data_IF_563316870079
#
_entry.id   IF_563316870079
#
_cell.length_a   1.000
_cell.length_b   1.000
_cell.length_c   1.000
_cell.angle_alpha   90.00
_cell.angle_beta   90.00
_cell.angle_gamma   90.00
#
_symmetry.space_group_name_H-M   'P 1'
#
loop_
_entity.id
_entity.type
_entity.pdbx_description
1 polymer ?
#
# COMPACT_ATOMS: atom_id res chain seq x y z
N UNK A 1 -7.84 0.51 -12.62
CA UNK A 1 -6.81 1.47 -12.97
C UNK A 1 -6.51 2.84 -13.00
N UNK A 2 -5.73 4.04 -12.71
CA UNK A 2 -5.79 5.05 -12.94
C UNK A 2 -5.26 5.01 -14.65
N UNK A 3 -5.66 5.97 -15.42
CA UNK A 3 -5.62 6.35 -16.87
C UNK A 3 -4.30 7.08 -16.57
N UNK A 4 -3.08 6.54 -17.19
CA UNK A 4 -1.67 7.35 -18.04
C UNK A 4 -2.21 8.01 -18.94
N UNK A 5 -2.56 9.31 -18.68
CA UNK A 5 -3.44 10.65 -19.65
C UNK A 5 -2.53 12.08 -19.50
N UNK A 6 -2.07 12.58 -20.30
CA UNK A 6 -1.60 14.08 -20.42
C UNK A 6 -2.67 14.78 -18.98
N UNK A 7 -1.48 14.77 -17.89
CA UNK A 7 -2.63 15.77 -17.16
C UNK A 7 -1.82 17.20 -16.72
N UNK A 8 -2.63 18.06 -15.82
CA UNK A 8 -1.81 18.88 -15.81
C UNK A 8 -0.38 19.45 -14.82
N UNK A 9 -0.30 18.05 -14.30
CA UNK A 9 1.05 18.76 -13.28
C UNK A 9 2.04 17.32 -13.91
N UNK A 10 3.01 17.62 -13.70
CA UNK A 10 4.66 17.09 -14.08
C UNK A 10 5.47 17.93 -13.20
N UNK A 11 6.56 16.81 -12.83
CA UNK A 11 8.38 17.41 -12.10
C UNK A 11 8.90 18.21 -13.00
N UNK A 12 9.19 19.31 -12.79
CA UNK A 12 10.51 19.60 -13.55
C UNK A 12 11.46 18.43 -13.60
N UNK A 13 12.22 18.61 -14.73
CA UNK A 13 13.42 17.85 -15.18
C UNK A 13 14.39 17.51 -14.20
N UNK A 14 14.56 18.64 -13.81
CA UNK A 14 16.04 19.65 -12.83
C UNK A 14 15.46 18.92 -11.30
N UNK A 15 16.30 18.36 -10.33
CA UNK A 15 16.13 18.08 -8.97
C UNK A 15 17.27 19.23 -8.52
N UNK A 16 16.99 19.63 -7.29
CA UNK A 16 18.06 20.48 -6.57
C UNK A 16 18.15 19.20 -5.77
N UNK A 17 19.86 19.12 -5.30
CA UNK A 17 20.37 18.61 -4.36
C UNK A 17 20.58 19.56 -3.52
N UNK A 18 20.19 19.81 -1.99
CA UNK A 18 20.80 20.32 -1.44
C UNK A 18 21.35 20.19 0.03
N UNK A 19 22.08 18.55 -0.21
CA UNK A 19 23.21 18.19 0.55
C UNK A 19 22.59 17.51 1.73
N UNK A 20 23.13 16.56 2.11
CA UNK A 20 22.78 15.83 3.68
C UNK A 20 21.48 14.76 3.33
N UNK A 21 21.35 14.68 1.88
CA UNK A 21 20.31 13.54 1.28
C UNK A 21 18.92 14.05 1.53
N UNK A 22 19.21 14.84 1.13
CA UNK A 22 17.66 16.39 0.53
C UNK A 22 18.00 16.13 -0.88
N UNK A 23 16.71 15.81 -1.65
CA UNK A 23 16.09 16.27 -3.06
C UNK A 23 15.23 17.19 -3.46
N UNK A 24 15.33 18.16 -3.74
CA UNK A 24 13.84 18.95 -4.42
C UNK A 24 13.38 18.73 -5.69
N UNK A 25 12.16 18.61 -5.63
CA UNK A 25 11.79 18.34 -7.20
C UNK A 25 10.65 19.55 -7.45
N UNK A 26 10.78 20.44 -8.24
CA UNK A 26 9.64 21.45 -8.84
C UNK A 26 8.72 20.67 -9.58
N UNK A 27 7.39 21.06 -9.01
CA UNK A 27 5.75 20.66 -9.22
C UNK A 27 5.81 22.09 -10.89
N UNK A 28 5.69 21.61 -11.88
CA UNK A 28 5.13 22.22 -13.02
C UNK A 28 3.91 21.89 -13.18
N UNK A 29 2.95 23.21 -13.46
CA UNK A 29 1.81 22.80 -13.64
C UNK A 29 0.94 23.58 -15.35
N UNK A 30 0.49 22.77 -16.29
CA UNK A 30 0.41 23.17 -17.68
C UNK A 30 -0.94 22.79 -18.32
N UNK A 31 -1.57 24.01 -17.66
CA UNK A 31 -3.18 23.72 -18.30
C UNK A 31 -3.18 24.24 -19.91
N UNK A 32 -2.53 25.11 -20.50
CA UNK A 32 -2.34 25.51 -21.87
C UNK A 32 -1.96 24.74 -22.43
N UNK A 33 -3.21 23.36 -23.61
CA UNK A 33 -2.88 22.66 -24.53
C UNK A 33 -3.51 21.05 -23.60
N UNK A 34 -3.74 21.44 -22.67
CA UNK A 34 -4.77 20.39 -21.86
C UNK A 34 -6.10 20.33 -21.77
N UNK A 35 -6.87 19.73 -22.51
CA UNK A 35 -8.41 19.36 -23.00
C UNK A 35 -8.73 18.73 -22.25
N UNK A 36 -8.59 18.14 -21.49
CA UNK A 36 -9.34 16.77 -20.73
C UNK A 36 -9.71 17.17 -19.90
N UNK A 37 -10.15 16.12 -18.31
CA UNK A 37 -10.70 15.84 -17.17
C UNK A 37 -9.60 15.99 -16.25
N UNK A 38 -8.18 15.90 -16.66
CA UNK A 38 -6.74 15.50 -16.16
C UNK A 38 -6.20 16.92 -15.62
N UNK A 39 -6.67 18.08 -16.51
CA UNK A 39 -6.24 19.17 -16.55
C UNK A 39 -6.72 20.10 -15.56
N UNK A 40 -8.01 19.75 -14.89
CA UNK A 40 -8.58 20.72 -13.93
C UNK A 40 -8.88 19.58 -12.66
N UNK A 41 -8.25 19.31 -11.88
CA UNK A 41 -8.28 18.62 -11.11
C UNK A 41 -7.24 18.40 -9.87
N UNK A 42 -7.80 18.11 -8.58
CA UNK A 42 -6.52 18.22 -7.31
C UNK A 42 -5.52 17.06 -7.62
N UNK A 43 -4.16 17.48 -7.33
CA UNK A 43 -3.01 16.80 -7.09
C UNK A 43 -3.13 15.88 -5.52
N UNK A 44 -3.87 14.38 -5.42
CA UNK A 44 -3.68 14.28 -4.02
C UNK A 44 -2.28 13.80 -3.98
N UNK A 45 -1.51 12.56 -4.79
CA UNK A 45 -0.72 11.54 -4.18
C UNK A 45 0.32 11.82 -5.91
N UNK A 46 1.56 11.62 -5.07
CA UNK A 46 2.87 11.58 -5.82
C UNK A 46 3.47 10.29 -5.44
N UNK A 47 3.47 9.20 -6.86
CA UNK A 47 3.84 7.98 -6.50
C UNK A 47 5.76 7.87 -7.13
N UNK A 48 6.50 7.36 -6.38
CA UNK A 48 8.13 7.49 -7.28
C UNK A 48 8.21 5.97 -7.41
N UNK A 49 8.73 5.95 -8.88
CA UNK A 49 9.32 4.25 -8.99
C UNK A 49 10.54 4.15 -8.34
N UNK A 50 10.33 3.31 -7.19
CA UNK A 50 12.19 3.65 -6.80
C UNK A 50 12.54 1.97 -6.49
N UNK A 51 13.97 1.92 -6.10
CA UNK A 51 14.62 0.54 -6.16
C UNK A 51 14.08 -0.20 -4.83
N UNK A 52 13.60 -1.45 -5.33
CA UNK A 52 13.31 -2.27 -3.90
C UNK A 52 14.43 -2.54 -2.76
N UNK A 53 15.63 -2.28 -3.18
CA UNK A 53 16.80 -1.64 -2.19
C UNK A 53 16.39 -1.37 -1.25
N UNK A 54 15.40 0.23 -1.16
CA UNK A 54 15.33 0.88 -0.34
C UNK A 54 14.20 0.28 1.19
N UNK A 55 13.62 -0.48 0.70
CA UNK A 55 12.61 -1.38 1.63
C UNK A 55 13.79 -2.09 2.14
N UNK A 56 14.54 -1.89 3.59
CA UNK A 56 15.02 -2.20 4.60
C UNK A 56 14.16 -2.97 6.01
N UNK A 57 14.94 -3.74 6.53
CA UNK A 57 14.87 -4.18 7.95
C UNK A 57 15.63 -3.79 9.02
N UNK A 58 15.94 -3.06 9.82
CA UNK A 58 15.14 -1.87 10.39
C UNK A 58 15.06 -0.86 9.13
N UNK A 59 13.35 -0.33 8.97
CA UNK A 59 13.34 0.54 7.88
C UNK A 59 14.29 1.55 7.87
N UNK A 60 14.73 2.18 6.67
CA UNK A 60 15.48 3.26 6.39
C UNK A 60 14.25 4.92 6.57
N UNK A 61 14.76 5.89 7.22
CA UNK A 61 13.67 6.80 7.05
C UNK A 61 13.97 7.67 5.71
N UNK A 62 12.77 8.31 5.45
CA UNK A 62 12.08 9.08 4.57
C UNK A 62 11.41 10.28 4.86
N UNK A 63 11.70 11.50 4.37
CA UNK A 63 10.73 12.48 5.16
C UNK A 63 10.48 13.56 3.81
N UNK A 64 9.03 14.07 3.87
CA UNK A 64 8.54 14.26 2.59
C UNK A 64 8.23 16.01 3.18
N UNK A 65 8.42 16.99 2.39
CA UNK A 65 8.01 18.35 2.69
C UNK A 65 7.82 18.97 1.35
N UNK A 66 6.25 19.82 1.16
CA UNK A 66 5.72 20.73 0.26
C UNK A 66 6.42 22.03 0.65
N UNK A 67 6.98 22.78 -0.10
CA UNK A 67 7.10 23.98 0.16
C UNK A 67 7.90 24.10 1.98
N UNK A 68 8.62 23.46 2.21
CA UNK A 68 9.42 23.43 2.97
C UNK A 68 8.80 22.65 4.56
N UNK A 69 7.34 22.67 4.65
CA UNK A 69 6.04 22.08 5.42
C UNK A 69 6.32 20.74 5.40
N UNK A 70 6.48 20.24 6.40
CA UNK A 70 6.32 18.26 5.94
C UNK A 70 5.00 18.24 6.24
N UNK A 71 5.00 16.90 4.87
CA UNK A 71 3.69 16.39 4.56
C UNK A 71 2.57 15.82 5.86
N UNK A 72 1.42 16.10 6.02
CA UNK A 72 0.56 15.32 7.17
C UNK A 72 0.68 14.07 7.00
N UNK A 73 0.55 13.23 5.88
CA UNK A 73 1.10 11.90 5.79
C UNK A 73 2.58 11.50 5.43
N UNK A 74 3.46 10.97 6.54
CA UNK A 74 4.61 10.51 5.91
C UNK A 74 5.27 9.69 4.76
N UNK A 75 6.09 9.78 4.27
CA UNK A 75 6.42 9.42 2.85
C UNK A 75 6.83 8.01 3.28
N UNK A 76 5.97 7.05 2.24
CA UNK A 76 6.08 5.62 3.14
C UNK A 76 6.88 4.82 1.75
N UNK A 77 7.62 3.96 2.19
CA UNK A 77 8.24 2.78 1.08
C UNK A 77 6.90 1.65 1.02
N UNK A 78 6.46 1.36 -0.27
CA UNK A 78 5.44 -0.01 -0.28
C UNK A 78 6.16 -0.69 -1.41
N UNK A 79 5.52 -2.47 -2.03
CA UNK A 79 5.91 -2.67 -2.46
C UNK A 79 4.70 -2.67 -3.73
N UNK A 80 4.53 -2.51 -5.13
CA UNK A 80 3.50 -2.59 -5.75
C UNK A 80 3.47 -4.02 -6.24
N UNK A 81 1.54 -3.78 -6.32
CA UNK A 81 0.94 -5.22 -6.28
C UNK A 81 1.44 -6.13 -7.31
N UNK A 82 1.81 -4.99 -8.42
CA UNK A 82 2.03 -5.76 -9.98
C UNK A 82 3.37 -5.66 -10.25
N UNK A 83 4.45 -4.81 -9.46
CA UNK A 83 5.80 -4.41 -10.24
C UNK A 83 7.01 -5.59 -10.49
N UNK A 84 8.09 -5.18 -11.42
CA UNK A 84 8.96 -5.98 -11.75
C UNK A 84 9.71 -6.15 -10.61
N UNK A 85 10.26 -7.30 -10.04
CA UNK A 85 11.34 -7.82 -9.32
C UNK A 85 12.26 -6.86 -9.32
N UNK A 86 12.89 -6.05 -8.10
CA UNK A 86 13.83 -5.18 -7.74
C UNK A 86 13.04 -3.72 -7.68
N UNK A 87 11.65 -3.48 -7.92
CA UNK A 87 10.96 -2.12 -7.68
C UNK A 87 10.11 -1.99 -6.80
N UNK A 88 10.06 -0.67 -6.50
CA UNK A 88 9.30 -0.68 -5.06
C UNK A 88 8.43 1.09 -5.33
N UNK A 89 7.71 1.24 -4.33
CA UNK A 89 7.01 2.36 -4.80
C UNK A 89 7.40 3.33 -3.49
N UNK A 90 7.62 4.73 -3.52
CA UNK A 90 7.77 5.62 -2.88
C UNK A 90 6.66 6.64 -2.53
N UNK A 91 5.55 6.46 -1.61
CA UNK A 91 4.20 7.20 -1.88
C UNK A 91 4.03 8.72 -0.73
N UNK A 92 3.76 9.74 -1.66
CA UNK A 92 3.19 10.85 -0.88
C UNK A 92 2.16 10.80 -0.94
N UNK A 93 1.24 10.93 0.15
CA UNK A 93 -0.40 11.19 -0.30
C UNK A 93 -1.07 12.12 0.84
N UNK A 94 -2.43 12.62 0.58
CA UNK A 94 -3.17 13.86 1.37
C UNK A 94 -2.60 15.02 0.64
N UNK A 95 -1.61 15.20 -0.40
CA UNK A 95 -1.16 16.40 -0.80
C UNK A 95 -2.05 17.80 -0.71
N UNK A 96 -3.33 17.41 -0.86
CA UNK A 96 -4.37 18.29 -1.07
C UNK A 96 -4.00 19.79 -2.13
N UNK A 97 -3.30 19.36 -3.03
CA UNK A 97 -2.57 20.86 -3.93
C UNK A 97 -3.70 20.62 -4.86
N UNK A 98 -4.01 21.77 -5.26
CA UNK A 98 -4.31 22.09 -6.78
C UNK A 98 -3.73 22.95 -7.80
N UNK A 99 -4.33 23.48 -8.85
CA UNK A 99 -3.68 23.65 -10.23
C UNK A 99 -2.65 25.26 -9.94
N UNK A 100 -2.84 26.10 -8.57
CA UNK A 100 -2.99 27.21 -8.03
C UNK A 100 -1.60 27.01 -7.09
N UNK A 101 -2.15 25.97 -5.86
CA UNK A 101 -0.98 25.74 -5.06
C UNK A 101 0.12 25.17 -5.60
N UNK A 102 -0.23 24.12 -5.94
CA UNK A 102 0.94 23.17 -6.84
C UNK A 102 1.84 23.83 -7.66
N UNK A 103 1.41 25.00 -8.67
CA UNK A 103 2.39 25.93 -9.24
C UNK A 103 3.97 26.24 -8.86
N UNK A 104 4.97 26.07 -9.19
CA UNK A 104 6.51 25.93 -8.69
C UNK A 104 6.53 25.76 -7.36
N UNK A 105 5.40 24.21 -7.07
CA UNK A 105 5.81 24.39 -5.49
C UNK A 105 6.80 22.91 -5.24
N UNK A 106 7.71 22.76 -4.25
CA UNK A 106 9.06 22.12 -3.81
C UNK A 106 8.53 21.10 -3.28
N UNK A 107 8.90 20.25 -4.16
CA UNK A 107 8.38 18.64 -3.12
C UNK A 107 10.10 18.16 -2.98
N UNK A 108 10.70 18.46 -1.34
CA UNK A 108 11.54 17.99 -1.44
C UNK A 108 11.24 15.81 -0.02
N UNK A 109 12.35 15.62 -0.83
CA UNK A 109 12.85 13.84 -0.16
C UNK A 109 13.92 13.74 0.48
N UNK A 110 13.82 14.11 2.31
CA UNK A 110 15.17 13.85 2.89
C UNK A 110 15.31 12.05 3.01
N UNK A 111 16.51 11.69 2.07
CA UNK A 111 16.58 10.30 2.63
C UNK A 111 17.97 9.76 3.74
N UNK A 112 17.59 9.05 4.34
CA UNK A 112 18.46 8.52 5.65
C UNK A 112 18.34 6.85 5.60
N UNK A 113 19.54 6.70 5.44
CA UNK A 113 19.86 5.28 5.93
C UNK A 113 19.33 4.63 7.30
N UNK A 114 19.52 3.16 7.17
CA UNK A 114 18.81 2.96 8.55
C UNK A 114 20.40 2.81 9.52
N UNK A 115 19.95 2.35 10.63
CA UNK A 115 21.31 2.22 11.60
C UNK A 115 22.50 1.40 11.08
N UNK A 116 21.99 0.58 10.80
CA UNK A 116 22.97 -0.40 9.86
C UNK A 116 23.47 -0.02 8.78
N UNK A 117 23.26 1.16 7.93
CA UNK A 117 23.95 2.01 6.50
C UNK A 117 22.67 1.11 5.65
N UNK A 118 21.42 0.57 6.32
CA UNK A 118 20.94 -0.28 4.49
C UNK A 118 20.12 0.85 4.21
N UNK A 119 19.52 0.29 3.07
CA UNK A 119 18.55 1.54 2.25
C UNK A 119 19.25 2.58 1.35
N UNK A 120 17.92 3.85 1.02
CA UNK A 120 18.35 4.53 -0.22
C UNK A 120 18.92 5.79 0.76
N UNK A 121 20.14 5.97 0.52
CA UNK A 121 20.59 7.49 1.25
C UNK A 121 20.96 8.14 0.05
N UNK A 122 20.89 7.94 -1.23
CA UNK A 122 21.17 9.10 -2.33
C UNK A 122 19.89 8.87 -3.46
N UNK A 123 19.54 9.70 -4.47
CA UNK A 123 18.67 9.69 -5.70
C UNK A 123 19.07 8.61 -6.68
N UNK A 124 19.97 8.44 -6.78
CA UNK A 124 20.79 7.00 -7.78
C UNK A 124 20.34 6.02 -7.18
N UNK A 125 20.47 5.93 -5.73
CA UNK A 125 20.01 4.72 -5.48
C UNK A 125 18.90 4.58 -5.15
N UNK A 126 18.07 5.42 -4.73
CA UNK A 126 16.38 5.46 -4.76
C UNK A 126 15.62 5.41 -5.87
N UNK A 127 16.23 6.02 -7.09
CA UNK A 127 15.29 5.95 -8.55
C UNK A 127 15.56 4.48 -9.24
N UNK A 128 14.02 3.80 -9.83
CA UNK A 128 15.00 2.18 -10.12
C UNK A 128 15.53 2.86 -11.11
N UNK A 129 16.44 1.67 -11.51
CA UNK A 129 17.62 1.99 -12.74
C UNK A 129 16.00 1.22 -14.19
N UNK A 130 16.04 2.01 -14.76
CA UNK A 130 15.66 1.50 -16.25
C UNK A 130 16.32 1.57 -17.11
N UNK A 131 16.16 0.39 -18.36
CA UNK A 131 17.49 0.27 -19.51
C UNK A 131 17.45 1.91 -20.01
N UNK A 132 18.30 1.84 -20.41
CA UNK A 132 18.68 3.03 -21.40
C UNK A 132 18.48 4.54 -20.48
N UNK A 133 18.06 4.68 -19.53
CA UNK A 133 18.28 5.93 -18.72
C UNK A 133 19.70 6.12 -17.46
N UNK A 134 19.79 7.63 -17.52
CA UNK A 134 20.75 7.59 -16.48
C UNK A 134 20.06 7.53 -15.00
N UNK A 135 21.19 6.87 -14.27
CA UNK A 135 21.10 6.45 -12.76
C UNK A 135 20.83 7.89 -12.08
N UNK A 136 19.93 7.56 -11.00
CA UNK A 136 19.02 9.36 -10.07
C UNK A 136 18.12 9.52 -11.23
N UNK A 137 17.66 9.01 -12.36
CA UNK A 137 16.55 9.73 -13.36
C UNK A 137 15.25 8.65 -12.47
N UNK A 138 14.84 9.50 -11.47
CA UNK A 138 13.10 9.43 -10.77
C UNK A 138 12.17 9.20 -11.99
N UNK A 139 11.59 8.02 -12.32
CA UNK A 139 10.24 8.38 -12.82
C UNK A 139 8.97 8.35 -12.03
N UNK A 140 8.18 9.18 -12.03
CA UNK A 140 7.15 9.69 -11.15
C UNK A 140 5.79 9.55 -11.76
N UNK A 141 4.65 9.75 -10.95
CA UNK A 141 3.30 8.86 -11.20
C UNK A 141 2.53 10.40 -10.66
N UNK A 142 1.51 11.21 -11.11
CA UNK A 142 1.07 12.06 -10.24
C UNK A 142 -0.56 11.79 -10.28
N UNK A 143 -1.09 11.90 -9.31
CA UNK A 143 -2.28 10.76 -9.16
C UNK A 143 -3.75 12.34 -8.42
N UNK A 144 -4.81 12.36 -8.74
CA UNK A 144 -6.06 12.92 -8.66
C UNK A 144 -6.24 12.21 -7.66
N UNK A 145 -7.51 13.36 -6.72
CA UNK A 145 -8.73 13.15 -6.07
C UNK A 145 -9.50 12.03 -5.99
N UNK A 146 -10.48 11.53 -7.25
CA UNK A 146 -10.57 9.97 -8.18
C UNK A 146 -9.67 9.26 -8.48
N UNK A 147 -8.40 9.67 -8.58
CA UNK A 147 -7.48 8.70 -9.10
C UNK A 147 -7.70 8.31 -10.58
N UNK A 148 -8.55 8.88 -11.31
CA UNK A 148 -9.04 9.06 -13.02
C UNK A 148 -7.35 9.79 -13.42
N UNK A 149 -7.03 10.49 -12.91
CA UNK A 149 -5.42 10.93 -14.09
C UNK A 149 -4.26 11.01 -13.03
N UNK A 150 -3.43 10.28 -14.02
CA UNK A 150 -2.20 9.69 -13.71
C UNK A 150 -0.85 10.12 -14.91
N UNK A 151 -0.93 11.35 -14.99
CA UNK A 151 0.53 11.51 -16.05
C UNK A 151 1.56 11.02 -15.49
N UNK A 152 2.70 10.65 -15.81
CA UNK A 152 3.92 10.40 -15.64
C UNK A 152 4.58 11.51 -15.97
N UNK A 153 6.01 11.56 -15.38
CA UNK A 153 7.25 12.85 -15.51
C UNK A 153 8.19 11.79 -15.03
N UNK A 154 9.85 12.27 -15.85
CA UNK A 154 11.20 11.91 -15.21
C UNK A 154 11.51 13.26 -14.92
N UNK A 155 12.04 12.77 -13.39
CA UNK A 155 13.09 14.02 -13.27
C UNK A 155 14.66 13.34 -13.06
N UNK A 156 15.70 14.05 -13.22
CA UNK A 156 17.40 13.44 -13.15
C UNK A 156 18.36 14.60 -12.41
N UNK A 157 18.85 13.56 -11.29
CA UNK A 157 19.46 14.65 -10.64
C UNK A 157 20.92 14.98 -11.60
N UNK A 158 20.41 15.83 -12.75
CA UNK A 158 21.29 16.42 -13.26
C UNK A 158 21.89 17.15 -12.11
N UNK A 159 23.59 16.80 -11.26
CA UNK A 159 24.02 17.64 -10.61
C UNK A 159 24.93 18.85 -11.25
N UNK A 160 23.61 20.03 -11.24
CA UNK A 160 24.04 21.36 -11.79
C UNK A 160 24.96 21.82 -10.93
N UNK A 161 26.57 21.32 -11.48
CA UNK A 161 27.55 22.34 -9.97
C UNK A 161 27.03 23.23 -9.88
N UNK A 162 26.91 23.91 -8.99
CA UNK A 162 26.96 25.39 -8.37
C UNK A 162 27.83 25.44 -8.57
N UNK A 163 28.66 25.65 -10.16
CA UNK A 163 29.76 26.96 -10.70
C UNK A 163 28.77 27.93 -10.12
N UNK A 164 28.66 28.43 -8.95
CA UNK A 164 28.98 29.94 -9.06
C UNK A 164 30.24 30.50 -9.77
N UNK A 165 30.12 30.42 -10.69
CA UNK A 165 31.35 31.40 -11.58
C UNK A 165 30.83 32.92 -10.64
N UNK A 166 31.95 33.16 -10.41
CA UNK A 166 31.64 34.64 -9.82
C UNK A 166 31.37 35.49 -10.93
N UNK A 167 30.23 36.33 -11.28
CA UNK A 167 30.29 37.61 -12.30
C UNK A 167 31.45 37.96 -12.40
N UNK A 168 31.95 38.12 -13.27
CA UNK A 168 33.11 39.01 -14.59
C UNK A 168 32.78 40.68 -13.31
N UNK A 169 33.62 41.08 -12.88
CA UNK A 169 33.57 42.37 -12.32
C UNK A 169 33.45 43.69 -13.47
N UNK A 170 32.31 43.62 -13.36
CA UNK A 170 31.60 44.97 -14.08
C UNK A 170 32.74 45.81 -13.49
N UNK A 171 32.56 47.41 -14.68
CA UNK A 171 33.68 48.06 -14.17
C UNK A 171 33.27 48.94 -13.04
N UNK A 172 34.26 50.03 -12.51
CA UNK A 172 34.14 50.45 -11.42
C UNK A 172 33.06 51.17 -11.46
N UNK A 173 31.92 51.05 -10.93
CA UNK A 173 31.22 52.26 -10.49
C UNK A 173 32.01 53.30 -9.57
N UNK A 174 31.47 54.58 -9.52
CA UNK A 174 32.05 55.70 -9.15
C UNK A 174 31.68 55.93 -7.14
N UNK A 175 32.33 55.41 -6.36
CA UNK A 175 32.64 55.29 -4.87
C UNK A 175 31.05 55.77 -4.16
N UNK A 176 30.24 55.49 -3.89
CA UNK A 176 29.58 55.92 -2.93
C UNK A 176 30.39 56.74 -1.69
N UNK A 177 29.70 58.20 -0.71
CA UNK A 177 30.19 58.44 0.19
C UNK A 177 30.21 57.32 1.32
N UNK A 178 31.08 57.87 2.36
CA UNK A 178 31.58 56.63 3.71
C UNK A 178 30.27 56.52 4.20
N UNK A 179 29.76 55.56 4.70
CA UNK A 179 28.24 55.59 5.35
C UNK A 179 28.72 56.00 7.05
N UNK A 180 28.17 56.89 7.37
CA UNK A 180 28.16 56.75 8.93
C UNK A 180 28.14 56.55 10.46
N UNK A 181 29.12 55.74 11.26
CA UNK A 181 29.51 55.08 11.94
C UNK A 181 28.17 54.51 12.27
N UNK A 182 27.44 53.42 12.91
CA UNK A 182 26.26 53.17 13.49
C UNK A 182 26.13 53.24 15.37
N UNK A 183 24.91 53.88 15.44
CA UNK A 183 24.43 54.31 16.79
C UNK A 183 24.41 52.32 17.61
N UNK A 184 24.82 52.97 18.59
CA UNK A 184 24.49 51.35 19.59
C UNK A 184 22.78 51.01 19.85
N UNK A 185 22.96 49.68 19.35
CA UNK A 185 21.65 49.10 19.61
C UNK A 185 21.30 49.37 20.87
N UNK A 186 19.76 49.77 20.35
CA UNK A 186 19.26 49.65 21.85
C UNK A 186 19.06 48.20 22.94
N UNK A 187 18.75 48.56 24.37
CA UNK A 187 18.85 47.44 25.17
C UNK A 187 17.40 46.44 24.97
N UNK A 188 17.71 44.82 24.54
CA UNK A 188 16.52 44.58 24.31
C UNK A 188 15.35 44.29 25.16
N UNK A 189 14.34 44.83 25.25
CA UNK A 189 12.78 44.48 26.18
C UNK A 189 12.87 43.21 26.55
N UNK A 190 12.17 43.69 27.89
CA UNK A 190 12.04 42.07 28.89
C UNK A 190 10.83 41.43 28.21
N UNK A 191 11.28 40.18 28.37
CA UNK A 191 10.30 39.26 27.76
C UNK A 191 9.15 39.34 28.50
N UNK A 192 7.82 38.73 27.63
CA UNK A 192 6.82 38.75 28.33
C UNK A 192 6.14 37.89 29.23
N UNK A 193 5.29 38.34 29.82
CA UNK A 193 4.91 37.32 31.39
C UNK A 193 4.31 35.95 30.71
N UNK A 194 4.72 35.51 31.21
CA UNK A 194 3.97 33.81 31.11
C UNK A 194 2.41 33.77 30.78
N UNK A 195 1.64 33.38 29.80
CA UNK A 195 0.38 33.01 30.09
C UNK A 195 -0.05 32.21 31.07
N UNK A 196 -1.56 33.17 31.70
CA UNK A 196 -1.81 31.89 32.72
C UNK A 196 -2.09 30.95 32.37
N UNK A 197 -2.35 29.84 33.40
CA UNK A 197 -2.87 28.49 32.81
C UNK A 197 -4.17 28.44 32.62
N UNK A 198 -4.41 28.11 31.39
CA UNK A 198 -5.87 27.52 31.05
C UNK A 198 -6.82 26.63 31.94
N UNK A 199 -7.73 26.95 32.56
CA UNK A 199 -8.58 26.58 33.44
C UNK A 199 -9.02 24.69 33.01
N UNK A 200 -8.71 23.65 33.62
CA UNK A 200 -8.87 22.72 33.05
C UNK A 200 -10.84 22.13 32.26
N UNK A 201 -10.79 21.58 31.65
CA UNK A 201 -12.43 21.38 30.79
C UNK A 201 -13.48 20.98 31.95
N UNK A 202 -14.40 21.55 31.92
CA UNK A 202 -15.03 20.62 32.47
C UNK A 202 -15.70 18.88 32.15
N UNK A 203 -15.58 17.98 32.93
CA UNK A 203 -15.89 16.55 33.12
C UNK A 203 -16.72 16.58 32.28
N UNK A 204 -16.47 15.63 30.88
CA UNK A 204 -17.62 15.24 29.85
C UNK A 204 -18.85 14.34 30.50
N UNK A 205 -19.95 14.98 30.24
CA UNK A 205 -21.25 13.97 30.78
C UNK A 205 -21.38 12.59 30.33
N UNK A 206 -21.48 11.88 31.00
CA UNK A 206 -21.74 9.93 31.06
C UNK A 206 -22.53 9.75 29.90
N UNK A 207 -22.03 8.73 28.85
CA UNK A 207 -22.71 8.44 27.54
C UNK A 207 -24.13 8.12 28.18
N UNK A 208 -25.40 7.90 27.43
CA UNK A 208 -26.33 7.91 27.66
C UNK A 208 -26.75 6.14 27.68
N UNK A 209 -27.62 5.18 28.39
CA UNK A 209 -27.78 4.00 28.46
C UNK A 209 -27.89 3.24 26.75
N UNK A 210 -27.33 2.25 26.61
CA UNK A 210 -27.45 1.39 25.25
C UNK A 210 -29.31 1.21 25.29
N UNK A 211 -29.88 1.63 24.17
CA UNK A 211 -31.18 1.54 24.13
C UNK A 211 -31.63 -0.16 23.90
N UNK A 212 -32.68 -0.92 24.13
CA UNK A 212 -32.90 -2.05 24.08
C UNK A 212 -32.56 -2.22 22.18
N UNK A 213 -32.44 -3.57 21.98
CA UNK A 213 -32.14 -4.40 20.12
C UNK A 213 -34.08 -4.07 20.15
N UNK A 214 -34.31 -3.63 18.96
CA UNK A 214 -36.11 -3.89 18.31
C UNK A 214 -36.28 -5.57 18.31
N UNK A 215 -37.60 -5.56 18.59
CA UNK A 215 -37.84 -6.69 18.98
C UNK A 215 -37.45 -7.69 17.12
N UNK A 216 -37.19 -8.93 17.10
CA UNK A 216 -37.32 -9.64 15.79
C UNK A 216 -38.50 -9.71 15.01
N UNK A 217 -38.64 -9.40 13.81
CA UNK A 217 -39.74 -9.58 12.83
C UNK A 217 -40.47 -10.77 13.53
N UNK A 218 -41.41 -11.64 13.28
CA UNK A 218 -42.10 -12.76 12.98
C UNK A 218 -41.55 -13.36 11.62
N UNK A 219 -41.35 -14.32 11.55
CA UNK A 219 -40.93 -15.46 10.40
C UNK A 219 -41.49 -15.31 9.30
N UNK A 220 -41.73 -15.17 8.51
CA UNK A 220 -42.30 -14.97 6.87
C UNK A 220 -43.27 -16.92 6.95
N UNK A 221 -44.56 -16.73 6.22
CA UNK A 221 -45.50 -17.96 6.27
C UNK A 221 -45.00 -19.42 5.09
N UNK A 222 -44.95 -20.14 5.57
CA UNK A 222 -44.27 -20.88 4.56
C UNK A 222 -45.04 -21.20 3.10
N UNK A 223 -43.96 -21.06 2.33
CA UNK A 223 -44.24 -20.79 0.42
C UNK A 223 -45.60 -22.47 0.40
N UNK A 224 -46.60 -22.24 -0.51
CA UNK A 224 -47.30 -23.47 -0.92
C UNK A 224 -46.30 -24.33 -1.65
N UNK A 225 -46.78 -25.33 -1.32
CA UNK A 225 -46.02 -26.31 -1.94
C UNK A 225 -46.52 -26.84 -3.50
N UNK A 226 -45.74 -26.49 -4.13
CA UNK A 226 -46.34 -26.82 -5.62
C UNK A 226 -46.53 -28.35 -6.61
N UNK A 227 -47.92 -28.21 -7.00
CA UNK A 227 -48.82 -28.96 -7.33
C UNK A 227 -47.94 -30.44 -7.99
N UNK A 228 -48.10 -31.50 -7.57
CA UNK A 228 -47.34 -33.32 -8.52
C UNK A 228 -47.60 -33.04 -9.64
N UNK A 229 -46.56 -33.03 -10.63
CA UNK A 229 -46.75 -33.18 -12.12
C UNK A 229 -47.60 -34.30 -12.11
N UNK A 230 -48.03 -34.14 -13.41
CA UNK A 230 -48.96 -35.59 -13.79
C UNK A 230 -48.10 -36.72 -14.80
N UNK A 231 -48.54 -37.72 -14.46
CA UNK A 231 -47.61 -38.77 -14.27
C UNK A 231 -48.49 -39.08 -16.09
N UNK A 232 -47.52 -38.55 -16.67
CA UNK A 232 -47.26 -39.70 -18.47
C UNK A 232 -47.69 -40.74 -18.82
N UNK A 233 -48.39 -41.38 -20.07
CA UNK A 233 -48.66 -42.86 -20.21
C UNK A 233 -47.18 -43.19 -20.91
N UNK A 234 -47.06 -45.02 -21.08
CA UNK A 234 -46.33 -45.45 -21.39
C UNK A 234 -46.21 -45.35 -23.63
N UNK A 235 -44.97 -44.59 -23.67
CA UNK A 235 -44.84 -44.79 -25.04
C UNK A 235 -43.99 -46.05 -25.81
N UNK A 236 -44.47 -46.21 -26.78
CA UNK A 236 -43.95 -47.35 -27.48
C UNK A 236 -42.16 -46.97 -27.90
N UNK A 237 -41.37 -47.95 -28.51
CA UNK A 237 -40.22 -47.95 -28.95
C UNK A 237 -40.11 -47.45 -30.18
N UNK A 238 -39.15 -46.28 -30.53
CA UNK A 238 -39.32 -45.38 -31.63
C UNK A 238 -37.59 -46.63 -32.84
N UNK A 239 -37.82 -46.30 -34.15
CA UNK A 239 -37.00 -46.84 -34.82
C UNK A 239 -35.06 -46.06 -34.63
N UNK A 240 -34.30 -46.73 -34.77
CA UNK A 240 -33.11 -46.36 -34.59
C UNK A 240 -32.63 -45.53 -35.60
N UNK A 241 -32.42 -43.94 -35.43
CA UNK A 241 -31.68 -42.74 -36.39
C UNK A 241 -30.33 -42.71 -36.03
N UNK A 242 -29.36 -42.60 -36.45
CA UNK A 242 -28.09 -42.65 -36.16
C UNK A 242 -28.01 -40.90 -35.17
N UNK A 243 -27.91 -41.04 -33.95
CA UNK A 243 -26.92 -40.13 -32.86
C UNK A 243 -26.06 -38.88 -33.13
N UNK A 244 -26.51 -38.30 -33.32
CA UNK A 244 -25.65 -37.10 -33.96
C UNK A 244 -25.06 -36.26 -32.27
N UNK A 245 -23.87 -36.31 -31.90
CA UNK A 245 -23.74 -36.20 -30.21
C UNK A 245 -24.15 -34.26 -30.38
N UNK A 246 -25.59 -33.26 -30.53
CA UNK A 246 -25.23 -32.41 -30.36
C UNK A 246 -25.15 -31.76 -28.88
N UNK A 247 -24.01 -32.21 -28.22
CA UNK A 247 -23.76 -30.90 -26.76
C UNK A 247 -22.15 -30.95 -26.84
N UNK A 248 -21.77 -29.51 -27.16
CA UNK A 248 -20.43 -29.59 -27.17
C UNK A 248 -20.58 -28.59 -26.06
N UNK A 249 -19.71 -29.18 -24.36
CA UNK A 249 -19.92 -28.26 -23.33
C UNK A 249 -19.05 -27.47 -23.32
N UNK A 250 -20.23 -26.08 -23.06
CA UNK A 250 -19.83 -25.18 -22.83
C UNK A 250 -18.96 -24.84 -21.74
N UNK A 251 -16.76 -24.31 -22.12
CA UNK A 251 -16.44 -24.29 -21.32
C UNK A 251 -16.34 -22.86 -20.64
N UNK A 252 -17.44 -23.11 -19.51
CA UNK A 252 -16.70 -21.61 -18.70
C UNK A 252 -16.03 -21.88 -17.41
N UNK A 253 -15.22 -20.88 -17.84
CA UNK A 253 -14.40 -20.88 -16.74
C UNK A 253 -14.43 -19.56 -15.52
N UNK A 254 -14.10 -19.16 -14.48
CA UNK A 254 -14.21 -18.22 -13.40
C UNK A 254 -13.14 -18.12 -12.34
N UNK A 255 -12.74 -16.61 -12.35
CA UNK A 255 -11.53 -16.27 -11.90
C UNK A 255 -12.16 -16.04 -10.38
N UNK A 256 -12.36 -16.27 -9.33
CA UNK A 256 -12.54 -15.74 -8.10
C UNK A 256 -11.45 -15.01 -7.20
N UNK A 257 -11.66 -14.05 -6.52
CA UNK A 257 -10.94 -13.54 -5.32
C UNK A 257 -11.63 -13.40 -4.62
N UNK A 258 -10.92 -13.55 -3.12
CA UNK A 258 -11.55 -14.15 -2.00
C UNK A 258 -10.67 -13.40 -0.76
N UNK A 259 -11.65 -12.99 0.30
CA UNK A 259 -11.23 -12.28 1.29
C UNK A 259 -11.04 -13.45 2.19
N UNK A 260 -9.85 -13.65 2.78
CA UNK A 260 -9.70 -14.39 3.93
C UNK A 260 -9.96 -13.50 4.97
N UNK A 261 -10.98 -13.72 5.75
CA UNK A 261 -11.14 -12.58 7.10
C UNK A 261 -10.48 -13.04 7.97
N UNK A 262 -9.55 -12.57 8.98
CA UNK A 262 -9.00 -12.87 10.36
C UNK A 262 -9.70 -13.59 11.28
N UNK A 263 -9.35 -14.00 12.03
CA UNK A 263 -10.24 -15.39 13.12
C UNK A 263 -11.32 -14.18 14.15
N UNK A 264 -10.63 -13.42 14.25
CA UNK A 264 -11.60 -12.23 14.87
C UNK A 264 -11.94 -10.77 14.00
N UNK A 265 -12.78 -10.88 13.33
CA UNK A 265 -13.12 -9.59 12.54
C UNK A 265 -13.24 -8.15 13.25
N UNK A 266 -12.39 -7.31 13.50
CA UNK A 266 -13.02 -6.45 14.35
C UNK A 266 -13.25 -5.05 13.99
N UNK A 267 -12.77 -5.31 12.44
CA UNK A 267 -13.56 -4.22 11.40
C UNK A 267 -13.81 -4.94 10.25
N UNK A 268 -15.48 -5.05 10.06
CA UNK A 268 -15.94 -5.91 8.84
C UNK A 268 -15.21 -5.67 7.55
N UNK A 269 -14.38 -6.12 7.29
CA UNK A 269 -13.15 -6.43 5.98
C UNK A 269 -14.36 -7.23 4.59
N UNK A 270 -14.56 -5.90 3.93
CA UNK A 270 -16.02 -6.35 2.96
C UNK A 270 -15.95 -5.58 1.63
N UNK A 271 -15.93 -6.15 0.68
CA UNK A 271 -15.97 -5.64 -0.73
C UNK A 271 -16.87 -4.93 -0.62
N UNK A 272 -16.81 -3.59 -0.88
CA UNK A 272 -18.43 -2.55 -1.20
C UNK A 272 -18.73 -2.78 -3.07
N UNK A 273 -20.17 -2.31 -3.60
CA UNK A 273 -20.14 -2.65 -4.86
C UNK A 273 -19.58 -1.74 -5.60
N UNK A 274 -19.09 -0.45 -5.41
CA UNK A 274 -17.90 -0.03 -6.30
C UNK A 274 -16.53 -0.94 -6.28
N UNK A 275 -16.08 -1.22 -5.25
CA UNK A 275 -14.65 -1.72 -5.10
C UNK A 275 -14.62 -3.33 -5.95
N UNK A 276 -16.03 -3.91 -5.95
CA UNK A 276 -16.34 -4.95 -6.35
C UNK A 276 -16.23 -5.09 -7.70
N UNK A 277 -16.81 -4.10 -8.70
CA UNK A 277 -16.80 -3.62 -9.67
C UNK A 277 -15.63 -3.06 -10.49
N UNK A 278 -15.04 -2.71 -9.99
CA UNK A 278 -13.54 -1.84 -10.06
C UNK A 278 -12.83 -3.06 -10.34
N UNK A 279 -12.73 -4.26 -9.62
CA UNK A 279 -11.78 -5.34 -9.28
C UNK A 279 -12.11 -5.95 -10.55
N UNK A 280 -13.49 -6.43 -10.84
CA UNK A 280 -13.81 -7.41 -11.62
C UNK A 280 -13.19 -6.41 -12.62
N UNK A 281 -13.28 -5.41 -13.11
CA UNK A 281 -13.18 -4.58 -14.61
C UNK A 281 -11.78 -4.77 -14.48
N UNK A 282 -10.84 -4.34 -13.33
CA UNK A 282 -9.35 -4.94 -13.70
C UNK A 282 -9.09 -5.99 -14.08
N UNK A 283 -9.51 -7.07 -13.31
CA UNK A 283 -9.52 -8.58 -13.51
C UNK A 283 -9.53 -9.26 -15.06
N UNK A 284 -11.24 -8.75 -16.06
CA UNK A 284 -11.28 -9.01 -17.20
C UNK A 284 -10.22 -8.15 -17.85
N UNK A 285 -10.28 -7.15 -18.02
CA UNK A 285 -9.34 -6.34 -18.89
C UNK A 285 -8.14 -6.77 -18.47
N UNK A 286 -7.08 -7.01 -17.99
CA UNK A 286 -5.86 -7.51 -17.84
C UNK A 286 -6.07 -9.28 -18.75
N UNK A 287 -6.77 -9.64 -18.49
CA UNK A 287 -6.84 -11.27 -18.51
C UNK A 287 -7.59 -11.08 -20.19
N UNK A 288 -8.35 -10.44 -20.52
CA UNK A 288 -8.84 -10.38 -22.22
C UNK A 288 -8.11 -9.70 -22.84
N UNK A 289 -6.73 -9.23 -22.55
CA UNK A 289 -5.59 -8.67 -22.61
C UNK A 289 -4.43 -9.53 -23.33
N UNK A 290 -4.14 -10.19 -22.03
CA UNK A 290 -3.59 -11.73 -22.53
C UNK A 290 -3.94 -13.00 -23.53
N UNK A 291 -5.48 -13.12 -23.22
CA UNK A 291 -6.41 -14.00 -23.87
C UNK A 291 -5.77 -13.82 -25.42
N UNK A 292 -6.14 -12.33 -25.65
CA UNK A 292 -5.71 -11.67 -27.34
C UNK A 292 -3.92 -11.89 -27.67
N UNK A 293 -3.11 -11.49 -26.61
CA UNK A 293 -1.60 -11.79 -26.99
C UNK A 293 -1.31 -13.00 -26.97
N UNK A 294 -2.10 -14.13 -26.57
CA UNK A 294 -1.62 -15.65 -26.75
C UNK A 294 -2.64 -16.01 -27.92
N UNK A 295 -3.46 -15.49 -28.69
CA UNK A 295 -4.25 -15.91 -29.84
C UNK A 295 -5.74 -17.01 -29.22
N UNK A 296 -5.89 -16.88 -27.82
CA UNK A 296 -6.81 -18.05 -27.83
C UNK A 296 -8.40 -17.42 -27.44
N UNK A 297 -8.71 -18.85 -28.42
CA UNK A 297 -10.35 -18.25 -29.03
C UNK A 297 -11.09 -18.58 -27.89
N UNK A 298 -11.71 -17.68 -27.65
CA UNK A 298 -12.97 -17.11 -27.18
C UNK A 298 -14.54 -17.27 -27.05
N UNK A 299 -15.46 -18.13 -26.84
CA UNK A 299 -17.03 -17.31 -27.14
C UNK A 299 -17.80 -16.42 -26.67
N UNK A 300 -17.17 -16.17 -25.17
CA UNK A 300 -17.66 -14.87 -24.28
C UNK A 300 -16.33 -14.81 -23.73
N UNK A 301 -16.06 -13.35 -24.11
CA UNK A 301 -14.94 -12.52 -23.28
C UNK A 301 -15.37 -12.68 -21.49
N UNK A 302 -14.17 -12.12 -21.08
CA UNK A 302 -14.39 -12.06 -19.44
C UNK A 302 -15.01 -10.68 -19.01
N UNK A 303 -16.14 -10.53 -18.41
CA UNK A 303 -17.02 -9.25 -18.03
C UNK A 303 -17.17 -9.08 -16.58
N UNK A 304 -17.38 -7.93 -15.98
CA UNK A 304 -17.98 -7.35 -14.88
C UNK A 304 -19.53 -8.00 -14.96
N UNK A 305 -19.86 -8.55 -13.60
CA UNK A 305 -21.00 -9.13 -13.02
C UNK A 305 -21.33 -8.57 -11.76
N UNK A 306 -22.01 -7.86 -11.70
CA UNK A 306 -22.66 -7.47 -9.96
C UNK A 306 -23.26 -8.83 -8.96
N UNK A 307 -24.03 -9.65 -9.97
CA UNK A 307 -24.57 -11.16 -9.60
C UNK A 307 -23.36 -12.39 -9.00
N UNK A 308 -22.03 -11.38 -9.98
CA UNK A 308 -20.69 -12.38 -9.09
C UNK A 308 -19.87 -11.04 -8.01
N UNK A 309 -20.10 -11.04 -7.65
CA UNK A 309 -19.72 -9.77 -6.36
C UNK A 309 -21.03 -10.35 -4.91
N UNK A 310 -19.92 -10.57 -4.00
CA UNK A 310 -20.08 -10.37 -2.93
C UNK A 310 -19.11 -9.51 -1.93
N UNK A 311 -19.86 -9.62 -0.61
CA UNK A 311 -19.15 -8.70 0.57
C UNK A 311 -17.63 -9.66 0.78
N UNK A 312 -17.27 -10.52 0.54
CA UNK A 312 -16.23 -11.17 0.52
C UNK A 312 -15.57 -12.35 -0.53
N UNK A 313 -16.15 -11.72 -1.96
CA UNK A 313 -15.84 -12.60 -3.43
C UNK A 313 -15.89 -11.89 -4.61
N UNK A 314 -15.10 -11.68 -5.31
CA UNK A 314 -15.31 -11.11 -6.27
C UNK A 314 -15.20 -12.50 -7.38
N UNK A 315 -15.66 -12.05 -8.22
CA UNK A 315 -15.65 -13.31 -9.55
C UNK A 315 -15.71 -13.02 -10.82
N UNK A 316 -15.31 -13.09 -11.70
CA UNK A 316 -15.91 -12.84 -13.21
C UNK A 316 -15.53 -13.78 -13.80
N UNK A 317 -16.11 -14.19 -15.06
CA UNK A 317 -16.50 -15.75 -16.13
C UNK A 317 -15.90 -14.97 -17.71
N UNK A 318 -15.98 -16.27 -18.21
CA UNK A 318 -15.61 -16.18 -19.68
C UNK A 318 -15.51 -17.48 -20.44
N UNK A 319 -16.49 -17.82 -21.59
CA UNK A 319 -16.54 -18.72 -22.16
C UNK A 319 -15.61 -19.43 -22.93
N UNK A 320 -15.20 -20.62 -23.15
CA UNK A 320 -13.73 -20.80 -24.25
C UNK A 320 -14.98 -21.55 -25.29
N UNK A 321 -14.10 -21.15 -26.69
CA UNK A 321 -14.75 -22.14 -27.69
C UNK A 321 -14.45 -24.07 -27.79
N UNK A 322 -13.18 -24.27 -26.62
CA UNK A 322 -13.25 -25.62 -26.46
C UNK A 322 -12.46 -25.46 -24.87
N UNK A 323 -12.43 -27.01 -24.52
CA UNK A 323 -11.73 -27.24 -23.37
C UNK A 323 -9.86 -27.24 -23.23
N UNK A 324 -9.38 -27.55 -24.87
CA UNK A 324 -8.11 -27.39 -24.76
C UNK A 324 -7.70 -25.82 -24.90
N UNK A 325 -8.57 -24.35 -24.87
CA UNK A 325 -8.08 -23.20 -24.88
C UNK A 325 -8.36 -22.48 -23.52
N UNK A 326 -9.05 -23.93 -23.03
CA UNK A 326 -9.60 -23.28 -21.68
C UNK A 326 -8.46 -24.00 -20.37
N UNK A 327 -7.81 -24.79 -20.73
CA UNK A 327 -6.40 -25.44 -20.61
C UNK A 327 -5.19 -24.82 -20.85
N UNK A 328 -5.24 -23.91 -22.03
CA UNK A 328 -3.62 -23.61 -22.33
C UNK A 328 -3.67 -22.14 -21.55
N UNK A 329 -5.15 -21.83 -21.44
CA UNK A 329 -5.40 -20.09 -20.48
C UNK A 329 -4.91 -20.44 -19.05
N UNK A 330 -4.91 -21.84 -18.41
CA UNK A 330 -4.79 -21.91 -16.98
C UNK A 330 -3.50 -21.51 -16.90
N UNK A 331 -2.44 -21.80 -17.39
CA UNK A 331 -0.75 -21.54 -17.76
C UNK A 331 -0.59 -20.03 -17.50
N UNK A 332 -1.12 -19.10 -18.62
CA UNK A 332 -1.61 -17.96 -18.62
C UNK A 332 -1.98 -17.61 -17.53
N UNK A 333 -2.83 -17.86 -16.78
CA UNK A 333 -3.82 -17.64 -15.48
C UNK A 333 -2.73 -17.46 -14.30
N UNK A 334 -1.94 -18.52 -14.08
CA UNK A 334 -1.01 -18.87 -13.26
C UNK A 334 0.13 -17.61 -13.69
N UNK A 335 0.94 -17.43 -14.56
CA UNK A 335 1.76 -16.43 -14.73
C UNK A 335 1.24 -15.04 -14.28
N UNK A 336 0.12 -15.30 -14.66
CA UNK A 336 -0.71 -13.12 -14.06
C UNK A 336 -0.91 -13.04 -12.57
N UNK A 337 -0.90 -14.46 -12.48
CA UNK A 337 -1.56 -14.19 -10.57
C UNK A 337 -0.59 -14.91 -9.75
N UNK A 338 1.05 -15.14 -10.10
CA UNK A 338 1.68 -16.04 -8.90
C UNK A 338 1.81 -15.78 -7.74
N UNK A 339 1.23 -14.85 -6.61
CA UNK A 339 1.06 -14.78 -5.37
C UNK A 339 -0.10 -15.16 -4.94
N UNK A 340 -1.18 -15.99 -5.65
CA UNK A 340 -2.30 -15.90 -5.53
C UNK A 340 -2.42 -17.77 -5.42
N UNK A 341 -2.36 -18.32 -3.96
CA UNK A 341 -2.41 -19.40 -3.20
C UNK A 341 -3.87 -19.57 -3.30
N UNK A 342 -4.22 -20.32 -4.26
CA UNK A 342 -5.66 -20.48 -4.45
C UNK A 342 -6.90 -20.23 -5.56
N UNK A 343 -6.36 -19.17 -6.45
CA UNK A 343 -7.38 -18.11 -7.29
C UNK A 343 -7.91 -19.21 -8.04
N UNK A 344 -7.34 -20.16 -9.22
CA UNK A 344 -8.15 -21.06 -10.03
C UNK A 344 -8.23 -22.74 -9.81
N UNK A 345 -9.67 -22.29 -9.59
CA UNK A 345 -10.67 -23.45 -9.82
C UNK A 345 -11.12 -23.83 -10.97
N UNK A 346 -10.25 -23.94 -11.92
CA UNK A 346 -10.25 -24.59 -13.46
C UNK A 346 -11.42 -25.30 -12.84
N UNK A 347 -12.82 -25.37 -13.66
CA UNK A 347 -13.57 -25.75 -13.91
C UNK A 347 -13.33 -26.70 -15.10
N UNK A 348 -12.70 -28.04 -14.23
CA UNK A 348 -12.44 -28.72 -15.66
C UNK A 348 -13.65 -29.40 -16.25
N UNK A 349 -13.34 -28.47 -17.69
CA UNK A 349 -14.21 -29.37 -18.67
C UNK A 349 -14.70 -31.07 -18.73
N UNK A 350 -15.30 -31.46 -17.82
CA UNK A 350 -15.07 -32.81 -17.82
C UNK A 350 -16.69 -33.20 -16.91
N UNK A 351 -17.58 -34.10 -17.90
CA UNK A 351 -18.92 -34.63 -16.96
C UNK A 351 -18.28 -35.44 -15.88
N UNK A 352 -18.84 -35.45 -14.95
CA UNK A 352 -18.78 -35.85 -13.37
C UNK A 352 -17.94 -35.47 -12.44
N UNK A 353 -18.96 -34.51 -11.10
CA UNK A 353 -18.69 -35.01 -9.48
C UNK A 353 -17.23 -35.42 -9.41
N UNK A 354 -16.97 -34.01 -8.19
CA UNK A 354 -16.00 -34.86 -7.23
C UNK A 354 -16.66 -33.93 -5.83
N UNK A 355 -15.89 -34.30 -4.62
CA UNK A 355 -16.82 -34.11 -3.44
C UNK A 355 -15.20 -32.81 -2.95
N UNK A 356 -15.61 -32.25 -1.65
CA UNK A 356 -15.12 -31.30 -1.16
C UNK A 356 -13.61 -32.52 -0.26
N UNK A 357 -12.41 -31.63 -1.44
CA UNK A 357 -10.95 -32.02 -0.72
C UNK A 357 -10.39 -30.96 0.63
N UNK A 358 -11.67 -31.05 1.73
CA UNK A 358 -10.08 -30.08 2.81
C UNK A 358 -8.59 -30.61 3.01
N UNK A 359 -7.68 -30.31 2.32
CA UNK A 359 -6.24 -30.91 3.02
C UNK A 359 -6.18 -29.90 4.06
N UNK A 360 -5.71 -30.71 5.47
CA UNK A 360 -5.21 -30.10 6.76
C UNK A 360 -3.87 -30.13 6.32
N UNK A 361 -3.23 -29.01 7.27
CA UNK A 361 -2.02 -28.63 7.52
C UNK A 361 -0.56 -29.54 7.60
N UNK A 362 0.59 -29.89 7.07
CA UNK A 362 1.63 -30.65 7.36
C UNK A 362 1.99 -30.75 8.93
N UNK A 363 2.35 -32.19 9.11
CA UNK A 363 2.87 -31.84 10.88
C UNK A 363 4.27 -31.78 11.13
N UNK A 364 4.36 -30.69 12.11
CA UNK A 364 5.72 -30.18 12.60
C UNK A 364 6.49 -31.80 13.18
N UNK A 365 7.20 -32.16 12.67
CA UNK A 365 8.24 -33.17 13.22
C UNK A 365 9.21 -32.48 14.49
N UNK A 366 8.54 -33.21 15.37
CA UNK A 366 9.64 -32.80 16.53
C UNK A 366 10.64 -33.41 16.91
N UNK A 367 11.94 -33.22 17.04
CA UNK A 367 13.17 -33.51 17.56
C UNK A 367 13.31 -33.34 19.15
N UNK A 368 13.18 -34.85 19.86
CA UNK A 368 13.19 -34.53 21.29
C UNK A 368 14.62 -34.49 21.57
N UNK A 369 14.99 -33.61 22.57
CA UNK A 369 15.92 -33.36 23.69
C UNK A 369 15.44 -33.38 25.34
N UNK A 370 16.40 -34.03 25.47
CA UNK A 370 15.63 -34.84 26.92
C UNK A 370 16.86 -33.90 28.16
N UNK A 371 15.81 -34.01 29.39
CA UNK A 371 16.38 -33.61 31.00
C UNK A 371 16.93 -31.95 31.02
N UNK A 372 16.51 -32.07 32.54
CA UNK A 372 16.27 -32.46 33.36
C UNK A 372 14.73 -31.25 34.61
N UNK A 373 13.97 -31.50 34.83
CA UNK A 373 12.78 -31.23 36.04
C UNK A 373 13.82 -30.15 37.04
N UNK A 374 13.09 -29.36 37.81
CA UNK A 374 12.60 -29.21 39.24
C UNK A 374 11.36 -28.82 39.28
N UNK A 375 10.72 -29.76 40.22
CA UNK A 375 9.83 -29.42 41.68
C UNK A 375 9.02 -28.57 41.58
N UNK A 376 7.52 -29.05 41.88
CA UNK A 376 6.04 -28.66 41.73
C UNK A 376 6.98 -27.83 43.46
N UNK A 377 5.72 -26.89 43.52
CA UNK A 377 5.18 -26.11 44.76
C UNK A 377 3.53 -25.76 44.44
N UNK A 378 2.92 -26.16 45.24
CA UNK A 378 1.21 -25.77 45.36
C UNK A 378 1.42 -24.39 45.73
N UNK A 379 0.44 -23.80 45.16
CA UNK A 379 -0.46 -22.46 45.68
C UNK A 379 -2.29 -23.19 46.23
N UNK A 380 -2.30 -22.49 47.23
CA UNK A 380 -3.57 -22.23 47.76
C UNK A 380 -4.29 -21.88 47.15
N UNK A 381 -5.76 -22.07 47.15
CA UNK A 381 -6.72 -21.03 46.71
C UNK A 381 -7.43 -20.36 47.78
N UNK A 382 -8.32 -19.05 47.41
CA UNK A 382 -9.01 -18.37 47.87
C UNK A 382 -8.66 -16.68 48.23
N UNK A 383 -10.29 -16.04 48.59
CA UNK A 383 -11.26 -15.97 48.02
C UNK A 383 -10.97 -14.46 47.15
N UNK A 384 -12.84 -14.08 47.01
CA UNK A 384 -13.06 -13.05 46.66
C UNK A 384 -12.77 -11.52 47.39
N UNK A 385 -12.91 -10.24 46.89
CA UNK A 385 -12.98 -9.45 47.71
C UNK A 385 -14.39 -8.72 47.65
N UNK A 386 -14.78 -7.94 48.46
CA UNK A 386 -15.61 -6.82 49.17
C UNK A 386 -14.74 -5.65 49.67
N UNK A 387 -15.52 -4.41 49.47
CA UNK A 387 -15.89 -3.04 50.02
C UNK A 387 -14.58 -2.24 49.95
N UNK A 388 -14.21 -1.21 49.61
CA UNK A 388 -14.33 -0.18 50.00
C UNK A 388 -13.52 0.80 51.11
N UNK A 389 -12.42 1.30 50.97
CA UNK A 389 -12.26 2.63 51.47
C UNK A 389 -11.00 3.55 51.39
N UNK A 390 -11.13 4.58 51.04
CA UNK A 390 -10.49 5.43 50.84
C UNK A 390 -9.40 6.03 51.73
N UNK A 391 -8.58 7.07 51.99
CA UNK A 391 -7.15 7.35 51.14
C UNK A 391 -6.08 8.03 52.29
N UNK A 392 -4.96 7.52 52.74
CA UNK A 392 -3.74 7.84 53.27
C UNK A 392 -2.72 8.58 52.80
N UNK A 393 -1.95 9.76 52.36
CA UNK A 393 -0.67 10.07 51.93
C UNK A 393 0.71 9.73 52.79
N UNK A 394 1.71 9.11 52.31
CA UNK A 394 2.79 9.55 52.99
C UNK A 394 3.84 9.39 51.93
N UNK A 395 5.23 10.08 52.08
CA UNK A 395 5.80 10.76 51.21
C UNK A 395 7.15 9.88 51.51
N UNK A 396 8.21 9.81 50.58
CA UNK A 396 9.80 9.39 50.30
C UNK A 396 10.60 8.47 51.16
N UNK A 397 11.17 8.09 50.87
CA UNK A 397 12.48 8.72 49.48
C UNK A 397 13.35 7.64 48.53
N UNK A 398 13.95 8.13 47.81
CA UNK A 398 15.28 7.48 47.22
C UNK A 398 16.20 6.42 48.24
N UNK A 399 17.14 5.66 47.08
CA UNK A 399 18.32 5.54 48.22
C UNK A 399 19.05 5.92 46.63
N UNK A 400 20.56 5.96 46.66
CA UNK A 400 21.34 6.39 45.44
C UNK A 400 22.81 5.66 46.41
N UNK A 401 23.69 4.81 45.53
CA UNK A 401 25.00 4.46 45.55
C UNK A 401 25.23 3.39 46.21
N UNK A 402 26.18 2.93 45.26
CA UNK A 402 27.68 2.07 45.84
C UNK A 402 27.42 0.47 45.35
N UNK A 403 28.12 -0.36 44.99
CA UNK A 403 29.48 -0.08 44.61
C UNK A 403 30.02 -1.17 43.38
N UNK A 404 31.28 -1.03 42.50
CA UNK A 404 32.08 -1.36 41.85
C UNK A 404 32.58 -3.20 41.74
N UNK A 405 32.55 -3.35 40.48
CA UNK A 405 33.57 -4.28 40.58
C UNK A 405 34.36 -4.24 39.05
N UNK A 406 35.60 -4.17 39.31
CA UNK A 406 36.65 -4.31 37.74
C UNK A 406 36.59 -6.17 37.77
N UNK A 407 37.02 -5.98 35.97
CA UNK A 407 37.64 -6.93 35.37
C UNK A 407 38.21 -5.92 34.24
N UNK A 408 39.45 -6.49 34.58
CA UNK A 408 40.40 -6.35 33.28
C UNK A 408 40.09 -7.25 31.85
N UNK A 409 40.96 -6.28 30.86
CA UNK A 409 41.11 -7.31 29.47
C UNK A 409 42.14 -8.28 29.55
N UNK A 410 42.21 -8.97 28.52
CA UNK A 410 43.49 -8.45 27.52
C UNK A 410 43.09 -8.04 25.82
N UNK A 411 43.50 -7.34 25.53
CA UNK A 411 43.91 -6.48 24.08
C UNK A 411 44.48 -7.97 23.32
N UNK A 412 44.05 -7.85 21.79
CA UNK A 412 45.16 -8.93 20.56
C UNK A 412 44.85 -8.33 19.48
N UNK A 413 45.86 -7.73 18.74
CA UNK A 413 46.00 -7.03 17.35
C UNK A 413 47.61 -7.58 17.17
N UNK A 414 47.99 -7.83 16.05
CA UNK A 414 48.07 -8.20 15.23
C UNK A 414 49.69 -9.32 14.80
N UNK A 415 49.74 -10.04 13.81
CA UNK A 415 50.83 -10.11 13.01
C UNK A 415 51.01 -9.49 11.65
N UNK A 416 52.03 -8.70 11.34
CA UNK A 416 52.55 -8.42 9.47
C UNK A 416 53.41 -9.67 9.85
N UNK A 417 53.90 -9.87 8.36
CA UNK A 417 54.96 -10.30 7.61
C UNK A 417 54.49 -10.77 6.83
N UNK A 418 55.65 -10.20 5.66
CA UNK A 418 55.52 -10.37 4.27
C UNK A 418 56.07 -11.61 3.66
N UNK A 419 54.82 -12.11 2.63
CA UNK A 419 56.40 -12.09 1.13
C UNK A 419 54.90 -12.49 -0.04
#
# INVERSE_FOLDING_TARGET
MCATRIGAYSLSPEVKSLGGGKYCFTIQVQTQNCNNACCNTDLSKIEFNVSDSCIVQPAAEVRATINGITTRVGASFGRPPNGRNGSAILRLTQLGLNTTTARDAEVCLTLKTNRGGKGCGTLEQLCATQANTPKGTCTVAMYDTPCRCCPVSQASGTIVPMTFAPPSPDPPSPLPPSPAPPLPSPPPPPPPPPPSPSPPPPPSPPPPPPQPPPPSPPPPPPSPLPPPPPTSPPSLPPPHMPFVPAFSPRCEVCISARLQPPAIDVRPYRYDEETCEYIQQNISSSINAAIRASNISMKSYFAPNASKCSGLAVSVCGTFLSSVDAQAFTTTAEQLFPFGSRWLRAAVCAVRSWRDTTWSSPPTRTHACRWPRPSAARCPSRPSPTARATPRRASCPSPSTRATSRCQTPTRLPPNTAS
#
